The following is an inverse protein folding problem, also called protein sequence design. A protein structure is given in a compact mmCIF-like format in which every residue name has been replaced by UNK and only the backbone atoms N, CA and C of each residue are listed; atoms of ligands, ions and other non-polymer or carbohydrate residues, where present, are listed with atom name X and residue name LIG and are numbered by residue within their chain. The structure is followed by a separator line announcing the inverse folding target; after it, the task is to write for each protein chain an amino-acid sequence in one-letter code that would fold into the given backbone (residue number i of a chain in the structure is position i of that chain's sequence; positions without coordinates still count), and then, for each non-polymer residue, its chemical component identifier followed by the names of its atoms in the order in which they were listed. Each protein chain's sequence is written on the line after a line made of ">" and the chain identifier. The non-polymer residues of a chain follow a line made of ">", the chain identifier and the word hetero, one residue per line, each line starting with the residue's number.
data_IF_781752127066
#
_entry.id   IF_781752127066
#
_cell.length_a   1.000
_cell.length_b   1.000
_cell.length_c   1.000
_cell.angle_alpha   90.00
_cell.angle_beta   90.00
_cell.angle_gamma   90.00
#
_symmetry.space_group_name_H-M   'P 1'
#
loop_
_entity.id
_entity.type
_entity.pdbx_description
1 polymer ?
#
# COMPACT_ATOMS: atom_id res chain seq x y z
N UNK A 1 7.05 -0.96 -35.28
CA UNK A 1 6.20 -0.46 -34.40
C UNK A 1 6.65 -0.56 -33.03
N UNK A 2 6.46 0.90 -32.14
CA UNK A 2 6.95 0.62 -30.36
C UNK A 2 5.63 0.53 -29.80
N UNK A 3 5.66 -1.01 -29.03
CA UNK A 3 4.55 -1.23 -28.04
C UNK A 3 4.85 -0.86 -27.35
N UNK A 4 3.87 0.08 -26.85
CA UNK A 4 4.56 0.64 -25.07
C UNK A 4 3.60 -0.05 -24.38
N UNK A 5 4.40 -0.78 -23.57
CA UNK A 5 4.06 -1.93 -22.71
C UNK A 5 3.24 -1.32 -21.30
N UNK A 6 3.86 0.12 -20.65
CA UNK A 6 2.96 0.42 -19.85
C UNK A 6 2.77 1.93 -20.17
N UNK A 7 1.72 2.80 -19.92
CA UNK A 7 1.46 4.36 -20.55
C UNK A 7 2.24 4.83 -19.53
N UNK A 8 2.43 5.98 -19.61
CA UNK A 8 3.20 7.00 -18.80
C UNK A 8 2.30 7.13 -17.10
N UNK A 9 0.63 7.16 -17.78
CA UNK A 9 -0.08 7.33 -16.20
C UNK A 9 -0.23 6.27 -15.57
N UNK A 10 0.04 4.81 -15.56
CA UNK A 10 0.53 4.01 -14.81
C UNK A 10 1.56 4.51 -14.18
N UNK A 11 2.87 4.86 -14.61
CA UNK A 11 4.03 4.94 -14.29
C UNK A 11 3.88 5.76 -13.38
N UNK A 12 2.93 6.84 -13.30
CA UNK A 12 2.84 8.23 -12.46
C UNK A 12 2.38 7.39 -11.35
N UNK A 13 1.13 6.71 -11.22
CA UNK A 13 0.37 6.46 -10.67
C UNK A 13 1.47 5.70 -9.57
N UNK A 14 1.86 4.39 -10.27
CA UNK A 14 2.67 3.39 -9.09
C UNK A 14 3.76 4.09 -8.67
N UNK A 15 4.58 4.87 -9.10
CA UNK A 15 5.59 6.38 -8.70
C UNK A 15 5.00 6.69 -7.48
N UNK A 16 3.75 7.25 -7.47
CA UNK A 16 3.13 8.35 -6.55
C UNK A 16 2.67 7.37 -5.12
N UNK A 17 2.00 6.24 -5.19
CA UNK A 17 1.94 4.81 -4.72
C UNK A 17 2.77 4.75 -3.86
N UNK A 18 4.14 4.40 -4.35
CA UNK A 18 5.41 3.79 -3.89
C UNK A 18 5.93 4.60 -3.04
N UNK A 19 6.14 6.18 -3.43
CA UNK A 19 6.58 6.75 -2.68
C UNK A 19 5.67 7.90 -1.59
N UNK A 20 4.52 7.74 -1.69
CA UNK A 20 3.87 7.80 -0.99
C UNK A 20 3.48 6.46 0.55
N UNK A 21 3.64 5.69 -0.24
CA UNK A 21 4.05 4.56 0.57
C UNK A 21 5.31 4.96 2.27
N UNK A 22 6.44 4.75 0.77
CA UNK A 22 7.36 4.75 1.72
C UNK A 22 7.70 6.24 2.56
N UNK A 23 7.17 6.86 2.17
CA UNK A 23 6.84 8.41 3.67
C UNK A 23 5.66 7.89 4.46
N UNK A 24 4.78 7.12 4.48
CA UNK A 24 3.80 6.30 5.30
C UNK A 24 4.43 5.35 6.32
N UNK A 25 5.37 4.69 6.02
CA UNK A 25 6.43 3.71 6.22
C UNK A 25 7.72 4.05 7.49
N UNK A 26 8.26 5.43 6.63
CA UNK A 26 8.79 5.92 7.67
C UNK A 26 8.17 6.87 8.85
N UNK A 27 7.33 7.49 8.36
CA UNK A 27 6.95 8.82 9.39
C UNK A 27 6.22 7.72 10.89
N UNK A 28 5.23 6.26 10.13
CA UNK A 28 4.64 6.16 10.81
C UNK A 28 6.26 5.12 11.89
N UNK A 29 7.09 4.25 11.43
CA UNK A 29 8.07 3.69 12.23
C UNK A 29 8.43 4.98 13.55
N UNK A 30 8.85 6.53 13.03
CA UNK A 30 9.01 7.39 14.05
C UNK A 30 8.00 7.09 15.08
N UNK A 31 6.52 7.19 14.87
CA UNK A 31 5.74 7.24 15.57
C UNK A 31 5.88 6.12 16.75
N UNK A 32 6.37 4.85 16.12
CA UNK A 32 6.46 3.92 17.30
C UNK A 32 7.01 4.02 18.51
N UNK A 33 6.47 3.47 19.86
CA UNK A 33 6.90 3.59 20.55
C UNK A 33 8.37 2.80 21.18
N UNK A 34 8.55 1.87 19.90
CA UNK A 34 9.86 0.83 19.57
C UNK A 34 11.03 1.76 19.10
N UNK A 35 10.66 3.15 18.47
CA UNK A 35 11.55 4.01 18.03
C UNK A 35 12.21 4.53 18.89
N UNK A 36 10.97 5.35 19.89
CA UNK A 36 11.56 6.02 21.31
C UNK A 36 12.65 4.89 21.73
N UNK A 37 11.98 3.75 22.08
CA UNK A 37 12.93 2.78 22.82
C UNK A 37 14.83 2.89 22.23
N UNK A 38 14.48 2.93 20.86
CA UNK A 38 16.33 2.55 20.43
C UNK A 38 16.51 3.87 20.19
N UNK A 39 16.06 4.92 20.49
CA UNK A 39 16.25 6.12 20.36
C UNK A 39 16.74 6.76 18.40
N UNK A 40 15.84 5.66 18.19
CA UNK A 40 15.14 6.31 16.84
C UNK A 40 14.64 7.70 16.31
N UNK A 41 13.80 8.02 17.06
CA UNK A 41 13.17 9.52 17.50
C UNK A 41 14.06 10.23 17.33
N UNK A 42 15.41 10.16 17.52
CA UNK A 42 16.39 11.45 17.56
C UNK A 42 16.40 11.83 15.96
N UNK A 43 15.93 10.88 14.84
CA UNK A 43 16.37 11.23 13.73
C UNK A 43 14.71 11.88 13.63
N UNK A 44 13.94 12.11 14.05
CA UNK A 44 12.52 12.49 13.99
C UNK A 44 12.89 14.38 14.54
N UNK A 45 14.07 14.20 15.45
CA UNK A 45 13.92 15.92 16.84
C UNK A 45 14.42 16.14 15.31
N UNK A 46 15.77 15.68 14.15
CA UNK A 46 15.74 16.67 13.46
C UNK A 46 14.98 17.55 12.18
N UNK A 47 13.94 16.29 12.35
CA UNK A 47 12.53 16.94 11.26
C UNK A 47 11.56 17.74 11.95
N UNK A 48 11.94 18.15 13.71
CA UNK A 48 11.01 18.76 14.36
C UNK A 48 10.59 17.74 15.70
N UNK A 49 9.36 17.86 15.64
CA UNK A 49 8.87 17.38 17.17
C UNK A 49 7.63 16.27 16.55
N UNK A 50 6.86 15.66 17.46
CA UNK A 50 6.12 14.73 16.93
C UNK A 50 5.00 15.10 16.18
N UNK A 51 4.20 16.13 16.39
CA UNK A 51 3.47 16.52 15.72
C UNK A 51 3.83 17.45 13.91
N UNK A 52 5.05 17.35 13.62
CA UNK A 52 5.36 17.63 12.61
C UNK A 52 5.45 16.18 11.87
N UNK A 53 6.18 14.50 12.43
CA UNK A 53 6.06 13.46 12.41
C UNK A 53 4.95 13.28 12.27
N UNK A 54 3.69 13.31 12.61
CA UNK A 54 2.02 13.24 12.57
C UNK A 54 1.42 13.67 11.23
N UNK A 55 1.81 14.83 11.10
CA UNK A 55 1.38 15.71 10.01
C UNK A 55 2.13 15.60 8.29
N UNK A 56 3.23 15.12 8.85
CA UNK A 56 4.03 14.43 7.57
C UNK A 56 3.24 12.88 7.15
N UNK A 57 2.77 12.07 8.40
CA UNK A 57 2.04 10.97 8.01
C UNK A 57 0.95 11.13 7.53
N UNK A 58 0.05 12.34 7.64
CA UNK A 58 -1.28 12.58 7.11
C UNK A 58 -1.18 12.92 5.52
N UNK A 59 -0.05 13.91 5.36
CA UNK A 59 0.28 14.43 4.01
C UNK A 59 0.89 13.34 3.15
N UNK A 60 1.67 12.33 3.73
CA UNK A 60 1.64 10.93 2.89
C UNK A 60 0.48 9.91 2.43
N UNK A 61 -0.36 10.31 3.96
CA UNK A 61 -1.35 9.16 3.95
C UNK A 61 -2.67 9.88 2.95
N UNK A 62 -3.35 11.52 2.69
CA UNK A 62 -3.74 11.79 1.29
C UNK A 62 -3.40 11.20 0.20
N UNK A 63 -1.89 11.67 0.13
CA UNK A 63 -1.05 11.56 -0.97
C UNK A 63 -1.36 10.14 -1.56
N UNK A 64 -1.06 8.99 -0.65
CA UNK A 64 -1.50 7.27 -0.77
C UNK A 64 -3.14 7.69 -1.12
N UNK A 65 -3.77 7.89 -0.43
CA UNK A 65 -5.70 7.40 -0.70
C UNK A 65 -5.92 8.10 -2.25
N UNK A 66 -5.46 9.37 -2.23
CA UNK A 66 -5.56 9.75 -4.20
C UNK A 66 -5.19 8.97 -4.57
N UNK A 67 -3.92 8.27 -5.00
CA UNK A 67 -2.98 8.07 -5.58
C UNK A 67 -4.16 6.34 -6.00
N UNK A 68 -4.10 5.51 -5.04
CA UNK A 68 -5.37 4.63 -5.16
C UNK A 68 -6.55 4.62 -5.87
N UNK A 69 -7.04 5.78 -5.39
CA UNK A 69 -8.28 5.73 -5.63
C UNK A 69 -8.39 6.60 -6.95
N UNK A 70 -7.35 7.34 -7.67
CA UNK A 70 -7.26 7.46 -9.01
C UNK A 70 -6.30 6.15 -9.83
N UNK A 71 -5.97 4.98 -9.55
CA UNK A 71 -5.24 4.06 -10.47
C UNK A 71 -6.80 2.76 -9.64
N UNK A 72 -7.82 2.78 -9.28
CA UNK A 72 -9.12 2.31 -9.41
C UNK A 72 -9.80 2.77 -10.16
N UNK A 73 -10.14 4.24 -10.27
CA UNK A 73 -10.86 4.65 -11.32
C UNK A 73 -10.35 4.64 -12.87
N UNK A 74 -9.31 4.94 -13.47
CA UNK A 74 -8.68 4.92 -14.03
C UNK A 74 -8.84 3.55 -15.24
N UNK A 75 -8.78 2.55 -14.19
CA UNK A 75 -8.60 1.47 -14.87
C UNK A 75 -10.07 0.63 -15.16
N UNK A 76 -10.90 1.28 -13.86
CA UNK A 76 -12.71 1.05 -13.99
C UNK A 76 -13.13 1.83 -15.72
N UNK A 77 -12.50 2.88 -15.72
CA UNK A 77 -13.04 3.76 -16.84
C UNK A 77 -12.29 3.00 -17.85
N UNK A 78 -11.13 2.83 -17.54
CA UNK A 78 -10.73 2.00 -19.39
C UNK A 78 -10.94 0.79 -19.61
N UNK A 79 -11.75 0.47 -18.66
CA UNK A 79 -12.32 -1.24 -18.72
C UNK A 79 -11.09 -2.40 -18.69
N UNK A 80 -10.09 -2.18 -18.19
CA UNK A 80 -8.36 -3.14 -17.91
C UNK A 80 -8.43 -3.75 -16.90
N UNK A 81 -8.85 -4.91 -16.94
CA UNK A 81 -9.39 -5.72 -15.78
C UNK A 81 -8.55 -6.95 -15.75
N UNK A 82 -7.64 -7.11 -16.84
CA UNK A 82 -6.28 -8.33 -17.32
C UNK A 82 -5.60 -8.59 -15.70
N UNK A 83 -5.44 -7.65 -14.84
CA UNK A 83 -4.94 -7.84 -13.73
C UNK A 83 -5.30 -8.23 -12.85
N UNK A 84 -6.68 -8.93 -13.06
CA UNK A 84 -7.80 -9.09 -11.93
C UNK A 84 -7.04 -10.44 -11.98
N UNK A 85 -7.34 -11.44 -10.60
CA UNK A 85 -6.92 -12.66 -10.45
C UNK A 85 -8.14 -13.35 -11.40
N UNK A 86 -7.62 -14.71 -12.31
CA UNK A 86 -8.44 -15.95 -12.76
C UNK A 86 -7.97 -17.01 -12.12
N UNK A 87 -9.42 -17.83 -12.28
CA UNK A 87 -9.29 -18.86 -11.97
C UNK A 87 -7.73 -19.81 -12.91
N UNK A 88 -7.26 -20.28 -11.82
CA UNK A 88 -5.84 -21.23 -12.14
C UNK A 88 -4.91 -20.19 -11.54
N UNK A 89 -4.81 -19.25 -11.37
CA UNK A 89 -3.96 -18.10 -11.20
C UNK A 89 -2.67 -18.98 -10.11
N UNK A 90 -3.64 -19.11 -8.80
CA UNK A 90 -2.61 -20.20 -7.66
C UNK A 90 -1.72 -21.24 -8.21
N UNK A 91 -2.36 -22.01 -9.09
CA UNK A 91 -1.71 -23.31 -9.70
C UNK A 91 -0.78 -23.16 -10.72
N UNK A 92 -1.12 -21.56 -11.39
CA UNK A 92 -0.20 -20.93 -12.56
C UNK A 92 1.57 -20.65 -11.52
N UNK A 93 1.28 -19.65 -10.94
CA UNK A 93 2.01 -19.34 -9.62
C UNK A 93 2.67 -20.35 -9.16
N UNK A 94 2.60 -21.36 -8.54
CA UNK A 94 3.10 -22.24 -8.27
C UNK A 94 4.01 -23.21 -9.14
N UNK A 95 3.50 -23.33 -10.42
CA UNK A 95 4.50 -23.69 -11.55
C UNK A 95 5.46 -23.02 -12.29
N UNK A 96 5.29 -21.73 -12.56
CA UNK A 96 6.37 -20.56 -12.20
C UNK A 96 7.49 -20.92 -11.69
N UNK A 97 7.03 -20.83 -10.19
CA UNK A 97 7.98 -21.40 -9.08
C UNK A 97 8.97 -22.26 -8.93
N UNK A 98 8.14 -23.55 -9.49
CA UNK A 98 8.77 -24.48 -9.99
C UNK A 98 9.60 -24.54 -11.22
N UNK A 99 9.75 -23.87 -11.60
CA UNK A 99 9.82 -23.72 -13.15
C UNK A 99 11.24 -23.01 -12.74
N UNK A 100 11.14 -21.97 -12.05
CA UNK A 100 11.98 -20.96 -11.26
C UNK A 100 13.69 -21.92 -11.16
N UNK A 101 12.56 -22.76 -9.67
CA UNK A 101 13.64 -23.56 -8.93
C UNK A 101 14.50 -24.48 -9.50
N UNK A 102 13.79 -24.86 -10.75
CA UNK A 102 14.53 -26.07 -11.55
C UNK A 102 15.37 -25.75 -12.66
N UNK A 103 15.38 -24.84 -12.88
CA UNK A 103 16.16 -24.08 -14.22
C UNK A 103 15.00 -23.89 -15.15
N UNK A 104 13.98 -24.78 -15.42
CA UNK A 104 13.66 -24.42 -16.47
C UNK A 104 12.99 -23.61 -17.34
N UNK A 105 12.84 -23.37 -18.38
CA UNK A 105 12.10 -22.23 -19.38
C UNK A 105 10.50 -22.01 -18.86
N UNK A 106 10.33 -20.27 -18.00
CA UNK A 106 8.53 -20.52 -17.90
C UNK A 106 7.60 -20.67 -18.80
N UNK A 107 6.17 -21.35 -18.32
CA UNK A 107 4.97 -21.43 -19.59
C UNK A 107 5.06 -20.38 -20.29
N UNK A 108 4.43 -20.28 -21.08
CA UNK A 108 4.12 -18.69 -21.95
C UNK A 108 3.18 -18.60 -21.13
N UNK A 109 3.04 -17.16 -21.03
CA UNK A 109 1.88 -16.13 -20.11
C UNK A 109 1.75 -15.48 -20.95
N UNK A 110 0.06 -14.66 -20.85
CA UNK A 110 -0.40 -13.87 -20.78
C UNK A 110 -0.15 -11.95 -21.05
N UNK A 111 -0.50 -11.07 -20.79
CA UNK A 111 0.15 -10.13 -20.52
C UNK A 111 0.72 -9.76 -19.38
N UNK A 112 -0.13 -10.09 -18.14
CA UNK A 112 0.15 -10.43 -16.70
C UNK A 112 0.47 -11.76 -16.24
N UNK A 113 1.63 -11.88 -15.62
CA UNK A 113 2.04 -13.41 -15.15
C UNK A 113 1.03 -13.61 -13.92
N UNK A 114 0.70 -14.43 -13.55
CA UNK A 114 -0.39 -15.45 -12.68
C UNK A 114 0.29 -14.83 -11.15
N UNK A 115 1.52 -14.64 -10.93
CA UNK A 115 1.68 -14.01 -9.51
C UNK A 115 1.76 -12.86 -9.57
N UNK A 116 1.78 -11.99 -10.51
CA UNK A 116 1.90 -10.60 -10.85
C UNK A 116 0.00 -9.89 -10.70
N UNK A 117 -0.88 -10.64 -10.77
CA UNK A 117 -2.06 -10.69 -10.64
C UNK A 117 -2.45 -11.07 -9.28
N UNK A 118 -1.50 -12.05 -8.57
CA UNK A 118 -2.21 -12.21 -7.55
C UNK A 118 -1.51 -11.44 -6.19
N UNK A 119 -0.15 -11.06 -6.66
CA UNK A 119 0.48 -10.06 -5.66
C UNK A 119 -0.45 -8.34 -5.83
N UNK A 120 -1.12 -8.49 -7.14
CA UNK A 120 -1.71 -7.12 -7.22
C UNK A 120 -2.89 -6.99 -6.51
N UNK A 121 -3.84 -8.04 -5.98
CA UNK A 121 -4.59 -8.36 -5.19
C UNK A 121 -4.43 -8.53 -3.95
N UNK A 122 -3.68 -9.03 -3.58
CA UNK A 122 -3.07 -8.85 -1.98
C UNK A 122 -2.26 -7.27 -1.77
N UNK A 123 -2.09 -6.55 -2.88
CA UNK A 123 -1.74 -5.32 -2.55
C UNK A 123 -3.16 -4.38 -2.07
N UNK A 124 -4.03 -4.46 -2.98
CA UNK A 124 -5.16 -3.94 -3.20
C UNK A 124 -5.83 -4.38 -1.82
N UNK A 125 -5.80 -5.47 -1.16
CA UNK A 125 -6.83 -5.73 -0.11
C UNK A 125 -6.00 -5.00 1.08
N UNK A 126 -4.38 -5.47 1.49
CA UNK A 126 -4.11 -4.53 2.02
C UNK A 126 -4.02 -3.33 2.24
N UNK A 127 -4.16 -2.19 0.70
CA UNK A 127 -4.27 -0.89 0.85
C UNK A 127 -5.79 -0.84 1.13
N UNK A 128 -6.56 -1.11 1.03
CA UNK A 128 -7.72 -1.35 1.06
C UNK A 128 -8.30 -1.24 2.95
N UNK A 129 -7.24 -2.25 3.81
CA UNK A 129 -7.82 -2.13 5.12
C UNK A 129 -6.79 -0.82 5.68
N UNK A 130 -5.66 -0.64 5.00
CA UNK A 130 -4.74 0.55 5.72
C UNK A 130 -5.86 1.86 4.90
N UNK A 131 -5.90 2.23 3.97
CA UNK A 131 -6.96 3.43 3.91
C UNK A 131 -8.11 3.33 4.94
N UNK A 132 -8.89 2.73 5.14
CA UNK A 132 -10.12 2.32 5.86
C UNK A 132 -9.93 2.40 7.44
N UNK A 133 -8.45 1.77 7.66
CA UNK A 133 -8.24 1.81 9.26
C UNK A 133 -7.30 3.85 9.12
N UNK A 134 -6.97 3.40 8.55
CA UNK A 134 -6.26 5.20 8.64
C UNK A 134 -7.39 6.44 9.15
N UNK A 135 -8.18 6.51 7.56
CA UNK A 135 -9.41 7.20 7.87
C UNK A 135 -10.13 6.85 8.55
N UNK A 136 -10.54 6.32 9.55
CA UNK A 136 -11.42 5.51 10.90
C UNK A 136 -9.97 6.36 11.97
N UNK A 137 -9.06 6.13 12.21
CA UNK A 137 -8.32 6.84 12.92
C UNK A 137 -8.25 8.74 12.86
N UNK A 138 -7.89 8.78 11.80
CA UNK A 138 -8.08 10.23 10.87
C UNK A 138 -9.18 11.06 11.58
N UNK A 139 -10.51 9.82 11.39
CA UNK A 139 -11.88 10.68 12.21
C UNK A 139 -12.12 10.97 13.86
N UNK A 140 -11.48 9.56 14.26
CA UNK A 140 -11.52 9.93 15.70
C UNK A 140 -10.50 10.90 16.23
N UNK A 141 -9.75 11.47 15.51
CA UNK A 141 -8.78 12.41 16.15
C UNK A 141 -9.16 13.79 15.76
N UNK A 142 -10.31 13.83 14.92
CA UNK A 142 -10.90 15.06 14.58
C UNK A 142 -12.00 15.97 16.07
N UNK A 143 -11.47 17.20 16.00
CA UNK A 143 -12.21 17.85 17.33
C UNK A 143 -13.68 17.68 17.48
N UNK A 144 -14.63 17.11 18.22
CA UNK A 144 -15.92 17.20 18.49
C UNK A 144 -16.38 15.62 18.14
N UNK A 145 -15.64 14.63 17.54
CA UNK A 145 -15.70 13.29 17.67
C UNK A 145 -15.33 12.47 18.55
N UNK A 146 -16.39 11.92 19.38
CA UNK A 146 -16.10 10.84 20.48
C UNK A 146 -17.05 9.71 19.81
N UNK A 147 -16.00 8.76 19.44
CA UNK A 147 -16.39 7.53 18.98
C UNK A 147 -16.26 6.86 20.25
N UNK A 148 -17.09 5.89 20.64
CA UNK A 148 -17.06 5.34 22.05
C UNK A 148 -15.75 3.87 21.74
N UNK A 149 -15.19 4.08 22.73
CA UNK A 149 -13.82 3.45 23.03
C UNK A 149 -13.89 2.19 22.72
N UNK A 150 -14.47 1.37 22.64
CA UNK A 150 -14.77 0.01 22.40
C UNK A 150 -14.65 -0.51 21.43
N UNK A 151 -14.23 -0.06 20.03
CA UNK A 151 -13.58 -0.11 19.02
C UNK A 151 -12.53 -0.59 18.92
N UNK A 152 -11.52 0.55 19.86
CA UNK A 152 -10.15 0.80 19.47
C UNK A 152 -9.19 0.40 20.41
N UNK A 153 -9.76 -0.48 21.61
CA UNK A 153 -9.14 -0.84 22.23
C UNK A 153 -8.28 -1.99 22.39
N UNK A 154 -8.44 -2.68 21.05
CA UNK A 154 -7.73 -3.52 20.27
C UNK A 154 -6.50 -3.47 19.86
N UNK A 155 -6.31 -1.80 19.69
CA UNK A 155 -4.75 -1.56 19.43
C UNK A 155 -3.79 -1.00 20.25
N UNK A 156 -4.64 -0.72 21.43
CA UNK A 156 -4.12 -0.14 22.29
C UNK A 156 -3.25 -0.89 24.32
N UNK A 157 -3.74 -2.21 23.76
CA UNK A 157 -3.40 -3.44 24.92
C UNK A 157 -2.52 -4.04 24.16
N UNK A 158 -1.64 -3.73 23.54
CA UNK A 158 0.03 -4.16 23.24
C UNK A 158 1.01 -3.21 23.66
N UNK A 159 0.71 -2.54 24.91
CA UNK A 159 1.73 -1.83 26.24
C UNK A 159 1.61 -2.63 26.89
#
# INVERSE_FOLDING_TARGET
>A
MKIIRQPLTNRVVHWGIALSCFGLIFSGILQMPVAKRYGLTSLGEWMGNYFTTLSMHYFFGLIFVFFCCFHVFYHALNKEFDIVPKKGDVKGSILIFKAILSGKKEPPSAKYLPEQRLAWAAFAVTFLILIITGLLKTYKNLPGVQLDDCLLYTSDAAD
#
